data_IF_035147532143
#
_entry.id   IF_035147532143
#
_cell.length_a   1.000
_cell.length_b   1.000
_cell.length_c   1.000
_cell.angle_alpha   90.00
_cell.angle_beta   90.00
_cell.angle_gamma   90.00
#
_symmetry.space_group_name_H-M   'P 1'
#
loop_
_entity.id
_entity.type
_entity.pdbx_description
1 polymer ?
#
# COMPACT_ATOMS: atom_id res chain seq x y z
N UNK A 1 -32.87 14.72 25.92
CA UNK A 1 -31.99 14.59 24.95
C UNK A 1 -30.68 14.09 25.84
N UNK A 2 -30.40 12.72 25.71
CA UNK A 2 -28.64 12.78 26.52
C UNK A 2 -27.83 13.59 26.39
N UNK A 3 -27.04 13.63 27.15
CA UNK A 3 -25.57 14.67 27.00
C UNK A 3 -24.94 14.20 25.83
N UNK A 4 -24.40 14.84 24.97
CA UNK A 4 -23.56 14.81 23.61
C UNK A 4 -22.71 13.81 24.22
N UNK A 5 -21.29 14.20 25.91
CA UNK A 5 -20.88 13.37 26.20
C UNK A 5 -21.25 11.59 26.68
N UNK A 6 -22.66 11.44 26.90
CA UNK A 6 -23.10 10.51 27.34
C UNK A 6 -23.17 9.93 26.03
N UNK A 7 -23.17 10.16 24.98
CA UNK A 7 -23.30 9.69 23.71
C UNK A 7 -21.87 9.12 23.32
N UNK A 8 -21.24 10.07 23.48
CA UNK A 8 -19.66 9.81 22.98
C UNK A 8 -19.00 8.50 23.79
N UNK A 9 -19.21 8.35 24.95
CA UNK A 9 -19.06 7.31 25.78
C UNK A 9 -19.64 6.13 25.89
N UNK A 10 -20.92 5.72 25.52
CA UNK A 10 -21.66 4.70 24.83
C UNK A 10 -21.11 4.20 23.55
N UNK A 11 -21.06 5.17 22.61
CA UNK A 11 -21.27 5.20 21.63
C UNK A 11 -18.75 4.16 21.33
N UNK A 12 -18.21 5.04 22.51
CA UNK A 12 -16.90 5.04 22.57
C UNK A 12 -16.33 3.13 23.09
N UNK A 13 -16.69 2.97 24.00
CA UNK A 13 -17.52 1.44 24.63
C UNK A 13 -17.62 0.23 23.48
N UNK A 14 -18.89 0.71 22.76
CA UNK A 14 -19.02 -0.33 21.67
C UNK A 14 -18.40 -0.07 20.84
N UNK A 15 -17.77 0.93 20.24
CA UNK A 15 -16.75 0.53 19.00
C UNK A 15 -15.20 -0.21 19.78
N UNK A 16 -14.82 -0.13 20.85
CA UNK A 16 -13.28 -1.04 21.55
C UNK A 16 -14.10 -1.93 21.38
N UNK A 17 -15.29 -2.60 21.97
CA UNK A 17 -15.75 -3.63 21.95
C UNK A 17 -15.59 -4.70 20.25
N UNK A 18 -16.32 -3.51 19.16
CA UNK A 18 -16.17 -4.48 18.18
C UNK A 18 -14.52 -4.65 17.37
N UNK A 19 -13.30 -3.30 17.88
CA UNK A 19 -12.19 -3.41 17.08
C UNK A 19 -12.01 -4.86 17.99
N UNK A 20 -12.02 -4.92 19.35
CA UNK A 20 -11.31 -6.20 20.01
C UNK A 20 -11.44 -7.46 19.77
N UNK A 21 -12.73 -7.20 19.40
CA UNK A 21 -13.72 -8.99 18.37
C UNK A 21 -12.67 -8.68 17.23
N UNK A 22 -12.99 -7.91 16.27
CA UNK A 22 -12.26 -7.92 14.96
C UNK A 22 -10.85 -8.11 14.68
N UNK A 23 -10.26 -7.46 16.41
CA UNK A 23 -8.94 -7.56 16.50
C UNK A 23 -8.44 -9.71 16.48
N UNK A 24 -9.36 -10.03 17.59
CA UNK A 24 -9.17 -11.61 18.04
C UNK A 24 -9.46 -12.36 16.50
N UNK A 25 -10.41 -11.74 15.98
CA UNK A 25 -10.67 -12.11 14.38
C UNK A 25 -9.68 -12.50 13.38
N UNK A 26 -8.77 -11.18 13.70
CA UNK A 26 -7.23 -11.27 12.92
C UNK A 26 -6.74 -12.09 13.75
N UNK A 27 -5.99 -12.23 14.76
CA UNK A 27 -4.95 -13.05 15.78
C UNK A 27 -4.84 -14.25 15.33
N UNK A 28 -6.12 -14.76 15.85
CA UNK A 28 -6.55 -16.23 16.31
C UNK A 28 -7.03 -16.60 14.66
N UNK A 29 -7.34 -16.50 13.90
CA UNK A 29 -8.58 -17.11 13.16
C UNK A 29 -7.77 -16.90 11.72
N UNK A 30 -6.67 -17.96 11.36
CA UNK A 30 -5.92 -17.69 10.66
C UNK A 30 -6.86 -17.64 8.72
N UNK A 31 -8.00 -18.15 8.40
CA UNK A 31 -8.05 -18.18 7.05
C UNK A 31 -8.80 -16.73 7.15
N UNK A 32 -9.44 -16.09 8.18
CA UNK A 32 -10.32 -14.87 8.09
C UNK A 32 -9.50 -13.67 7.74
N UNK A 33 -8.46 -13.94 8.62
CA UNK A 33 -7.26 -12.68 9.37
C UNK A 33 -7.30 -11.93 8.01
N UNK A 34 -6.83 -12.43 7.18
CA UNK A 34 -6.79 -11.84 5.77
C UNK A 34 -7.09 -10.41 5.20
N UNK A 35 -8.94 -11.01 5.59
CA UNK A 35 -10.28 -10.43 5.19
C UNK A 35 -10.69 -9.53 6.53
N UNK A 36 -10.19 -9.83 7.99
CA UNK A 36 -10.69 -8.88 8.81
C UNK A 36 -9.21 -7.74 9.35
N UNK A 37 -8.08 -8.30 9.20
CA UNK A 37 -7.31 -7.23 8.73
C UNK A 37 -7.51 -5.95 7.74
N UNK A 38 -8.28 -5.87 7.46
CA UNK A 38 -8.15 -4.54 5.98
C UNK A 38 -10.00 -3.70 7.11
N UNK A 39 -10.75 -4.65 7.90
CA UNK A 39 -11.75 -4.42 8.39
C UNK A 39 -11.24 -3.87 10.10
N UNK A 40 -10.25 -4.36 10.50
CA UNK A 40 -10.09 -4.14 12.10
C UNK A 40 -10.19 -2.51 12.28
N UNK A 41 -9.49 -1.67 11.49
CA UNK A 41 -9.48 -0.40 11.81
C UNK A 41 -10.79 0.54 11.58
N UNK A 42 -11.82 -0.18 11.63
CA UNK A 42 -13.27 0.52 11.06
C UNK A 42 -13.86 1.16 12.37
N UNK A 43 -13.65 0.55 13.31
CA UNK A 43 -14.60 0.85 14.45
C UNK A 43 -14.25 2.32 14.52
N UNK A 44 -12.53 2.04 14.76
CA UNK A 44 -12.01 3.74 15.36
C UNK A 44 -12.01 4.57 14.22
N UNK A 45 -12.12 4.18 12.84
CA UNK A 45 -12.44 4.96 11.43
C UNK A 45 -13.75 6.07 12.07
N UNK A 46 -14.75 4.91 11.99
CA UNK A 46 -16.39 5.65 12.67
C UNK A 46 -16.14 6.69 13.84
N UNK A 47 -15.46 5.94 14.55
CA UNK A 47 -15.16 6.80 15.99
C UNK A 47 -14.82 8.20 15.58
N UNK A 48 -13.82 8.23 14.92
CA UNK A 48 -12.80 9.67 14.33
C UNK A 48 -13.32 10.39 13.67
N UNK A 49 -14.09 10.16 12.92
CA UNK A 49 -14.96 10.74 11.80
C UNK A 49 -15.90 11.20 12.67
N UNK A 50 -16.52 10.79 13.95
CA UNK A 50 -18.00 11.60 14.49
C UNK A 50 -17.28 12.07 15.68
N UNK A 51 -16.36 11.83 16.61
CA UNK A 51 -15.68 12.51 17.49
C UNK A 51 -14.98 13.43 17.52
N UNK A 52 -14.60 14.14 18.84
CA UNK A 52 -13.47 14.81 18.82
C UNK A 52 -12.15 14.34 18.59
N UNK A 53 -11.02 14.67 17.80
CA UNK A 53 -10.01 14.42 17.92
C UNK A 53 -8.99 13.77 19.75
N UNK A 54 -9.79 14.56 20.58
CA UNK A 54 -9.17 13.87 21.97
C UNK A 54 -9.57 12.46 22.33
N UNK A 55 -11.34 12.63 22.26
CA UNK A 55 -11.92 11.86 22.22
C UNK A 55 -11.56 10.42 21.44
N UNK A 56 -10.95 10.30 20.45
CA UNK A 56 -11.19 9.25 19.53
C UNK A 56 -9.11 8.83 19.84
N UNK A 57 -8.47 9.54 20.13
CA UNK A 57 -7.63 9.16 20.96
C UNK A 57 -7.59 8.16 22.09
N UNK A 58 -8.14 8.65 23.09
CA UNK A 58 -8.79 8.40 24.32
C UNK A 58 -8.90 6.59 24.19
N UNK A 59 -10.14 6.25 23.16
CA UNK A 59 -10.80 5.75 22.33
C UNK A 59 -9.92 4.81 21.93
N UNK A 60 -8.92 5.24 21.05
CA UNK A 60 -7.73 3.71 21.21
C UNK A 60 -7.42 3.49 21.96
N UNK A 61 -6.82 4.56 22.84
CA UNK A 61 -5.53 3.82 23.72
C UNK A 61 -6.66 2.94 24.68
N UNK A 62 -7.75 2.86 24.91
CA UNK A 62 -8.63 1.79 26.05
C UNK A 62 -8.54 0.86 25.14
N UNK A 63 -8.88 0.73 23.41
CA UNK A 63 -9.04 -0.50 22.57
C UNK A 63 -7.45 -0.98 22.72
N UNK A 64 -6.82 -0.55 22.20
CA UNK A 64 -5.25 -0.87 22.60
C UNK A 64 -4.99 -1.94 24.34
N UNK A 65 -5.37 -1.16 25.29
CA UNK A 65 -4.90 -1.75 26.95
C UNK A 65 -6.07 -3.02 26.73
N UNK A 66 -7.35 -3.01 26.47
CA UNK A 66 -8.63 -3.88 26.33
C UNK A 66 -8.28 -4.88 25.70
N UNK A 67 -7.67 -4.99 24.34
CA UNK A 67 -6.79 -5.93 23.50
C UNK A 67 -5.79 -6.39 23.78
N UNK A 68 -4.75 -5.68 24.45
CA UNK A 68 -3.55 -6.63 25.20
C UNK A 68 -3.56 -7.20 26.61
N UNK A 69 -4.79 -6.80 27.35
CA UNK A 69 -5.60 -7.25 28.37
C UNK A 69 -5.96 -8.40 28.24
N UNK A 70 -6.52 -8.43 27.10
CA UNK A 70 -7.31 -10.38 26.41
C UNK A 70 -6.82 -10.82 25.88
N UNK A 71 -5.91 -10.45 25.05
CA UNK A 71 -5.11 -10.97 23.91
C UNK A 71 -3.78 -11.38 24.26
N UNK A 72 -2.89 -10.85 25.78
CA UNK A 72 -1.96 -11.07 26.08
C UNK A 72 -0.98 -9.69 25.63
N UNK A 73 0.72 -9.93 25.62
CA UNK A 73 1.59 -8.62 25.36
C UNK A 73 1.92 -8.59 23.46
N UNK A 74 1.65 -10.00 23.24
CA UNK A 74 1.64 -10.88 21.92
C UNK A 74 0.51 -9.98 20.89
N UNK A 75 -0.30 -9.60 21.00
CA UNK A 75 -1.31 -9.09 20.37
C UNK A 75 -1.06 -7.21 20.45
N UNK A 76 -0.59 -6.77 21.10
CA UNK A 76 -0.30 -5.17 21.73
C UNK A 76 0.28 -4.38 20.21
N UNK A 77 1.51 -4.97 19.50
CA UNK A 77 2.05 -4.34 18.65
C UNK A 77 1.20 -4.43 17.39
N UNK A 78 -0.27 -5.39 17.06
CA UNK A 78 -1.01 -5.37 16.32
C UNK A 78 -2.16 -4.57 16.57
N UNK A 79 -2.83 -4.54 17.59
CA UNK A 79 -3.45 -3.57 18.39
C UNK A 79 -3.09 -1.95 18.32
N UNK A 80 -2.15 -1.63 18.15
CA UNK A 80 -1.90 -0.20 18.26
C UNK A 80 -1.40 -0.35 16.29
N UNK A 81 -0.83 -1.13 15.89
CA UNK A 81 -0.75 -0.90 14.59
C UNK A 81 -2.23 -0.30 13.75
N UNK A 82 -3.25 -0.99 13.78
CA UNK A 82 -4.46 -0.45 13.72
C UNK A 82 -5.75 0.11 14.37
N UNK A 83 -4.90 0.26 15.95
CA UNK A 83 -5.75 1.54 16.40
C UNK A 83 -4.81 3.09 15.31
N UNK A 84 -3.93 3.28 15.01
CA UNK A 84 -3.27 4.26 14.50
C UNK A 84 -3.33 4.16 13.26
N UNK A 85 -3.63 3.42 12.05
CA UNK A 85 -4.41 3.42 11.07
C UNK A 85 -5.72 4.00 11.29
N UNK A 86 -6.44 3.39 12.25
CA UNK A 86 -8.12 3.65 12.31
C UNK A 86 -8.14 5.57 12.95
N UNK A 87 -7.44 5.71 13.68
CA UNK A 87 -7.51 7.94 14.28
C UNK A 87 -7.27 8.17 13.31
N UNK A 88 -5.76 7.65 12.28
CA UNK A 88 -5.54 8.94 11.21
C UNK A 88 -6.39 8.75 10.31
N UNK A 89 -7.54 7.81 9.80
CA UNK A 89 -8.33 7.79 8.53
C UNK A 89 -9.62 8.55 9.28
N UNK A 90 -10.15 8.24 10.18
CA UNK A 90 -11.06 8.81 11.19
C UNK A 90 -11.21 10.02 11.19
N UNK A 91 -10.05 11.11 11.99
CA UNK A 91 -9.75 12.06 11.89
C UNK A 91 -9.27 12.78 10.34
N UNK A 92 -8.81 12.23 9.58
CA UNK A 92 -8.59 12.81 8.11
C UNK A 92 -10.22 12.72 7.30
N UNK A 93 -10.89 11.70 7.57
CA UNK A 93 -12.12 12.10 7.31
C UNK A 93 -12.98 13.36 7.70
N UNK A 94 -12.85 13.43 9.03
CA UNK A 94 -13.86 14.68 10.35
C UNK A 94 -12.82 15.88 9.44
N UNK A 95 -11.75 15.87 9.13
CA UNK A 95 -10.89 16.73 8.69
C UNK A 95 -11.10 17.15 7.09
N UNK A 96 -12.24 16.60 6.93
CA UNK A 96 -12.38 16.93 5.16
C UNK A 96 -11.57 16.48 4.42
N UNK A 97 -10.73 15.57 4.37
CA UNK A 97 -9.08 15.46 3.49
C UNK A 97 -9.43 15.12 2.26
N UNK A 98 -9.07 15.77 1.36
CA UNK A 98 -9.76 14.75 -0.05
C UNK A 98 -8.98 13.59 -0.36
N UNK A 99 -8.92 12.55 -1.05
CA UNK A 99 -9.23 11.33 -1.33
C UNK A 99 -7.65 11.31 -1.42
N UNK A 100 -6.72 12.08 -1.90
CA UNK A 100 -5.49 11.73 -2.53
C UNK A 100 -4.51 12.29 -0.59
N UNK A 101 -4.72 13.34 -0.30
CA UNK A 101 -4.55 13.78 0.72
C UNK A 101 -4.97 12.47 2.24
N UNK A 102 -6.19 11.61 2.37
CA UNK A 102 -6.45 10.72 2.93
C UNK A 102 -5.40 9.56 2.53
N UNK A 103 -5.41 9.40 1.08
CA UNK A 103 -4.51 8.34 0.96
C UNK A 103 -3.02 8.02 0.95
N UNK A 104 -2.90 9.33 0.68
CA UNK A 104 -1.11 9.92 1.45
C UNK A 104 -0.74 9.34 2.59
N UNK A 105 -2.07 10.28 3.66
CA UNK A 105 -1.91 10.34 5.16
C UNK A 105 -1.63 8.77 5.52
N UNK A 106 -3.04 7.81 5.06
CA UNK A 106 -2.97 6.33 5.39
C UNK A 106 -1.86 5.67 4.88
N UNK A 107 -1.31 5.87 3.22
CA UNK A 107 -0.09 5.13 3.23
C UNK A 107 1.19 5.40 4.56
N UNK A 108 1.67 6.32 4.46
CA UNK A 108 2.44 7.30 5.33
C UNK A 108 2.27 6.15 6.78
N UNK A 109 1.00 6.43 7.52
CA UNK A 109 1.06 5.88 8.44
C UNK A 109 1.43 4.32 8.48
N UNK A 110 0.50 3.95 7.62
CA UNK A 110 1.28 2.16 7.18
C UNK A 110 2.69 2.08 7.12
N UNK A 111 3.20 2.67 6.18
CA UNK A 111 4.78 2.73 6.27
C UNK A 111 5.27 2.81 7.19
N UNK A 112 4.96 4.01 8.01
CA UNK A 112 5.44 3.68 9.90
C UNK A 112 5.40 3.30 10.35
N UNK A 113 4.10 2.73 10.66
CA UNK A 113 3.97 1.98 11.46
C UNK A 113 4.97 0.75 10.79
N UNK A 114 4.94 -0.11 9.89
CA UNK A 114 5.51 -1.14 9.50
C UNK A 114 7.00 -1.13 9.95
N UNK A 115 7.41 0.17 9.69
CA UNK A 115 9.08 0.28 9.67
C UNK A 115 9.31 -0.07 11.71
N UNK A 116 8.30 0.94 12.02
CA UNK A 116 8.76 1.41 14.10
C UNK A 116 8.36 -0.36 14.17
N UNK A 117 7.65 -1.29 13.45
CA UNK A 117 7.14 -3.03 14.04
C UNK A 117 8.38 -3.30 13.53
N UNK A 118 9.20 -3.36 12.43
CA UNK A 118 10.30 -3.82 12.27
C UNK A 118 11.20 -3.67 12.85
N UNK A 119 11.94 -2.49 13.34
CA UNK A 119 12.53 -1.73 14.51
C UNK A 119 12.79 -2.35 16.03
N UNK A 120 11.60 -2.49 16.41
CA UNK A 120 10.63 -3.13 17.30
C UNK A 120 11.33 -4.99 17.51
N UNK A 121 11.12 -5.23 16.58
CA UNK A 121 11.39 -7.04 16.15
C UNK A 121 12.73 -6.92 16.06
N UNK A 122 13.67 -6.38 15.40
CA UNK A 122 14.98 -6.36 15.62
C UNK A 122 15.65 -6.03 16.97
N UNK A 123 14.75 -5.09 17.47
CA UNK A 123 15.89 -4.43 18.95
C UNK A 123 15.42 -5.23 19.96
N UNK A 124 14.03 -5.95 19.90
CA UNK A 124 13.55 -6.62 21.07
C UNK A 124 13.67 -7.81 21.21
N UNK A 125 13.49 -8.35 20.05
CA UNK A 125 13.49 -10.32 19.90
C UNK A 125 14.65 -10.72 19.11
N UNK A 126 15.14 -9.55 18.88
CA UNK A 126 16.43 -10.14 17.60
C UNK A 126 15.91 -11.37 16.55
N UNK A 127 14.78 -10.61 15.81
CA UNK A 127 14.31 -10.87 14.78
C UNK A 127 14.41 -10.28 13.31
N UNK A 128 15.15 -10.86 12.79
CA UNK A 128 15.36 -10.03 11.29
C UNK A 128 14.38 -10.58 9.90
N UNK A 129 13.00 -10.09 10.10
CA UNK A 129 12.29 -11.22 9.15
C UNK A 129 12.83 -11.14 8.04
N UNK A 130 13.31 -9.34 7.26
CA UNK A 130 14.29 -9.62 5.51
C UNK A 130 15.11 -10.45 6.08
N UNK A 131 15.94 -10.63 6.83
CA UNK A 131 16.96 -11.62 6.39
C UNK A 131 16.51 -13.27 6.40
N UNK A 132 15.26 -13.59 7.04
CA UNK A 132 15.20 -15.00 7.04
C UNK A 132 13.91 -15.05 5.81
N UNK A 133 13.31 -13.72 5.18
CA UNK A 133 12.61 -14.15 4.13
C UNK A 133 14.00 -13.73 2.87
N UNK A 134 14.96 -13.31 3.16
CA UNK A 134 16.18 -13.20 1.87
C UNK A 134 16.48 -14.69 2.04
N UNK A 135 16.77 -15.15 3.07
CA UNK A 135 17.32 -16.34 3.30
C UNK A 135 16.27 -17.75 2.89
N UNK A 136 15.57 -17.93 2.92
CA UNK A 136 14.44 -18.81 2.44
C UNK A 136 14.11 -18.55 1.13
N UNK A 137 14.08 -17.56 0.73
CA UNK A 137 14.07 -17.16 -1.00
C UNK A 137 15.10 -17.55 -1.17
N UNK A 138 16.48 -17.53 -0.82
CA UNK A 138 17.92 -18.07 -1.57
C UNK A 138 17.79 -19.84 -1.66
N UNK A 139 17.41 -20.40 -0.43
CA UNK A 139 17.41 -21.79 -0.04
C UNK A 139 16.11 -22.13 -1.84
N UNK A 140 14.94 -21.61 -1.36
CA UNK A 140 13.77 -21.93 -2.75
C UNK A 140 14.64 -21.97 -4.05
N UNK A 141 15.51 -20.91 -4.24
CA UNK A 141 16.27 -20.65 -5.87
C UNK A 141 17.20 -21.99 -5.92
N UNK A 142 17.78 -22.20 -4.81
CA UNK A 142 18.79 -23.74 -4.77
C UNK A 142 18.24 -24.85 -4.74
N UNK A 143 17.16 -25.25 -4.44
CA UNK A 143 16.36 -26.04 -4.60
C UNK A 143 15.65 -25.87 -5.66
N UNK A 144 15.24 -25.42 -6.13
CA UNK A 144 14.51 -25.21 -7.51
C UNK A 144 15.50 -25.80 -9.05
N UNK A 145 16.95 -25.00 -8.48
CA UNK A 145 18.11 -24.73 -9.57
C UNK A 145 18.49 -26.27 -9.30
N UNK A 146 18.60 -26.89 -8.16
CA UNK A 146 18.83 -28.39 -8.05
C UNK A 146 18.20 -29.53 -8.81
N UNK A 147 16.60 -28.91 -8.78
CA UNK A 147 15.39 -29.86 -9.06
C UNK A 147 15.51 -29.93 -10.96
N UNK A 148 16.08 -28.65 -11.31
CA UNK A 148 16.40 -28.77 -12.59
C UNK A 148 17.47 -28.93 -13.15
N UNK A 149 18.79 -29.25 -12.73
CA UNK A 149 19.86 -29.80 -12.98
C UNK A 149 19.52 -31.26 -13.25
N UNK A 150 18.82 -31.45 -12.03
CA UNK A 150 18.81 -33.29 -11.97
C UNK A 150 17.40 -33.71 -12.96
N UNK A 151 16.89 -33.11 -13.80
CA UNK A 151 16.12 -33.28 -14.56
C UNK A 151 16.62 -32.89 -16.27
N UNK A 152 17.28 -31.61 -15.97
CA UNK A 152 17.41 -30.83 -17.81
C UNK A 152 19.15 -31.46 -17.81
N UNK A 153 19.59 -31.82 -16.83
CA UNK A 153 21.31 -31.92 -16.89
C UNK A 153 21.83 -30.21 -16.92
N UNK A 154 21.30 -29.57 -16.67
CA UNK A 154 22.12 -28.03 -16.61
C UNK A 154 21.64 -27.08 -15.78
N UNK A 155 22.22 -26.17 -15.02
CA UNK A 155 22.07 -25.48 -14.21
C UNK A 155 20.74 -24.46 -14.77
N UNK A 156 19.75 -24.02 -14.05
CA UNK A 156 18.88 -23.03 -14.98
C UNK A 156 19.75 -21.51 -14.33
N UNK A 157 20.44 -21.49 -12.92
CA UNK A 157 20.97 -20.02 -12.40
C UNK A 157 22.23 -20.56 -12.10
N UNK A 158 23.42 -19.86 -12.23
CA UNK A 158 24.82 -20.27 -11.41
C UNK A 158 24.21 -19.85 -9.61
N UNK A 159 25.61 -20.43 -9.10
CA UNK A 159 25.12 -20.31 -7.46
C UNK A 159 25.48 -18.46 -7.30
N UNK A 160 26.33 -17.66 -8.38
CA UNK A 160 26.91 -16.56 -8.44
C UNK A 160 25.73 -15.73 -8.75
N UNK A 161 25.01 -15.68 -9.60
CA UNK A 161 23.38 -15.32 -10.14
C UNK A 161 22.60 -15.13 -8.98
N UNK A 162 22.32 -16.33 -8.24
CA UNK A 162 21.48 -16.37 -7.44
C UNK A 162 21.81 -15.45 -6.39
N UNK A 163 23.11 -15.11 -6.06
CA UNK A 163 23.58 -14.42 -4.55
C UNK A 163 23.37 -12.81 -4.70
N UNK A 164 23.78 -12.74 -6.72
CA UNK A 164 23.30 -11.26 -6.92
C UNK A 164 22.06 -10.62 -7.15
N UNK A 165 20.85 -11.44 -7.29
CA UNK A 165 19.69 -11.68 -6.88
C UNK A 165 19.04 -11.30 -5.56
N UNK A 166 20.14 -11.47 -5.27
CA UNK A 166 19.64 -11.67 -3.46
C UNK A 166 20.11 -10.69 -2.88
N UNK A 167 21.26 -9.65 -3.39
CA UNK A 167 21.76 -8.29 -2.64
C UNK A 167 20.92 -7.24 -3.71
N UNK A 168 20.45 -7.73 -5.21
CA UNK A 168 19.34 -6.94 -5.50
C UNK A 168 18.10 -6.75 -4.98
N UNK A 169 17.39 -8.22 -4.70
CA UNK A 169 16.20 -8.24 -3.80
C UNK A 169 16.32 -7.18 -2.59
N UNK A 170 17.19 -7.50 -1.74
CA UNK A 170 17.89 -6.62 -0.47
C UNK A 170 17.95 -4.93 -0.61
N UNK A 171 18.93 -4.56 -1.74
CA UNK A 171 18.69 -3.45 -1.89
C UNK A 171 17.08 -2.68 -2.51
N UNK A 172 16.10 -3.43 -3.29
CA UNK A 172 14.77 -3.15 -3.21
C UNK A 172 13.95 -3.04 -2.28
N UNK A 173 14.18 -3.85 -0.76
CA UNK A 173 13.26 -3.64 0.20
C UNK A 173 12.59 -2.63 0.78
N UNK A 174 13.38 -1.06 0.39
CA UNK A 174 12.49 -0.22 1.09
C UNK A 174 11.24 0.13 -0.01
N UNK A 175 12.08 0.58 -1.15
CA UNK A 175 10.52 0.39 -2.26
C UNK A 175 9.35 -0.79 -2.31
N UNK A 176 10.02 -1.87 -2.28
CA UNK A 176 8.73 -2.63 -1.87
C UNK A 176 8.14 -2.41 -0.82
N UNK A 177 8.55 -2.22 0.68
CA UNK A 177 7.66 -1.98 1.68
C UNK A 177 7.09 -0.73 1.69
N UNK A 178 7.37 0.28 0.65
CA UNK A 178 6.89 1.59 0.23
C UNK A 178 5.11 1.17 -0.55
N UNK A 179 5.37 0.45 -1.52
CA UNK A 179 4.65 0.32 -2.92
C UNK A 179 3.71 -0.57 -1.72
N UNK A 180 4.19 -1.45 -0.96
CA UNK A 180 3.16 -2.51 -0.47
C UNK A 180 2.47 -1.54 0.76
N UNK A 181 2.76 -0.57 1.43
CA UNK A 181 1.76 0.05 2.29
C UNK A 181 1.31 0.67 1.79
N UNK A 182 1.45 1.14 0.64
CA UNK A 182 0.53 2.58 -0.16
C UNK A 182 -0.79 1.65 -1.00
N UNK A 183 -0.37 0.22 -1.19
CA UNK A 183 -1.42 -0.71 -1.71
C UNK A 183 -1.83 -1.79 -0.52
N UNK A 184 -1.62 -1.13 0.40
CA UNK A 184 -2.59 -1.55 1.88
C UNK A 184 -3.49 -0.42 2.54
N UNK A 185 -3.30 0.68 2.34
CA UNK A 185 -3.70 1.69 2.30
C UNK A 185 -5.18 1.85 1.31
N UNK A 186 -4.59 2.01 -0.07
CA UNK A 186 -5.48 1.99 -0.91
C UNK A 186 -6.42 0.84 -0.80
N UNK A 187 -6.40 -0.60 -0.35
CA UNK A 187 -7.03 -1.69 -0.24
C UNK A 187 -7.74 -1.43 1.49
N UNK A 188 -7.58 -0.83 2.19
CA UNK A 188 -7.98 -0.18 3.26
C UNK A 188 -9.06 0.54 3.21
N UNK A 189 -9.09 1.67 2.48
CA UNK A 189 -9.85 2.73 2.05
C UNK A 189 -10.65 2.71 1.25
N UNK A 190 -9.97 1.73 0.16
CA UNK A 190 -11.35 0.94 -1.11
C UNK A 190 -12.37 0.05 0.11
N UNK A 191 -12.12 -0.68 1.17
CA UNK A 191 -13.04 -1.97 1.62
C UNK A 191 -13.35 -0.66 2.85
N UNK A 192 -13.41 0.54 3.47
CA UNK A 192 -14.17 0.78 4.15
C UNK A 192 -14.61 2.06 4.31
N UNK A 193 -14.10 3.03 3.11
CA UNK A 193 -14.83 4.26 2.59
C UNK A 193 -16.32 3.68 2.53
N UNK A 194 -16.46 2.76 1.89
CA UNK A 194 -18.17 2.25 1.46
C UNK A 194 -18.59 1.81 2.22
N UNK A 195 -18.26 1.54 3.26
CA UNK A 195 -19.06 0.62 4.50
C UNK A 195 -19.35 1.96 5.27
N UNK A 196 -18.50 2.86 6.07
CA UNK A 196 -18.76 4.26 6.87
C UNK A 196 -19.66 4.56 6.17
N UNK A 197 -19.75 5.23 4.33
CA UNK A 197 -20.90 5.85 4.00
C UNK A 197 -22.53 5.42 4.30
N UNK A 198 -22.70 4.19 4.11
CA UNK A 198 -23.89 2.72 4.45
C UNK A 198 -23.87 3.80 5.85
N UNK A 199 -23.38 3.70 7.13
CA UNK A 199 -22.93 4.10 8.24
C UNK A 199 -23.06 5.57 8.48
N UNK A 200 -23.69 6.44 8.00
CA UNK A 200 -24.30 7.59 7.61
C UNK A 200 -22.78 8.67 8.15
N UNK A 201 -21.56 8.44 7.58
CA UNK A 201 -20.40 9.26 7.39
C UNK A 201 -20.41 9.50 6.33
N UNK A 202 -20.05 11.26 6.23
CA UNK A 202 -19.74 11.50 5.01
C UNK A 202 -17.99 11.21 4.47
N UNK A 203 -17.78 10.65 4.03
CA UNK A 203 -16.40 10.31 3.30
C UNK A 203 -16.43 10.80 1.46
N UNK A 204 -15.16 11.16 1.24
CA UNK A 204 -14.71 11.53 -0.15
C UNK A 204 -14.72 10.61 -0.98
N UNK A 205 -15.33 10.48 -2.04
CA UNK A 205 -15.53 9.97 -3.38
C UNK A 205 -14.50 9.74 -4.03
N UNK A 206 -13.87 8.59 -4.62
CA UNK A 206 -13.22 8.47 -5.42
C UNK A 206 -13.24 8.76 -6.58
N UNK A 207 -12.80 9.45 -7.83
CA UNK A 207 -12.86 9.29 -9.18
C UNK A 207 -12.28 8.30 -9.87
N UNK A 208 -13.38 7.90 -11.10
CA UNK A 208 -12.92 6.82 -11.67
C UNK A 208 -11.73 7.09 -11.76
N UNK A 209 -10.87 5.94 -12.18
CA UNK A 209 -9.69 5.44 -12.35
C UNK A 209 -9.11 6.46 -13.68
N UNK A 210 -9.60 5.86 -14.69
CA UNK A 210 -9.62 6.83 -15.63
C UNK A 210 -9.44 7.95 -15.70
N UNK A 211 -9.98 8.75 -14.48
CA UNK A 211 -9.84 10.16 -14.82
C UNK A 211 -8.47 10.91 -13.39
N UNK A 212 -7.52 9.93 -13.09
CA UNK A 212 -6.43 9.67 -12.58
C UNK A 212 -5.24 10.69 -13.22
N UNK A 213 -4.88 11.69 -13.19
CA UNK A 213 -3.83 12.10 -13.05
C UNK A 213 -2.49 12.45 -12.38
N UNK A 214 -1.61 11.84 -12.93
CA UNK A 214 -0.41 12.45 -11.65
C UNK A 214 0.35 13.86 -11.99
N UNK A 215 1.30 14.05 -10.84
CA UNK A 215 1.29 15.46 -11.07
C UNK A 215 2.93 15.87 -12.40
N UNK A 216 2.80 16.52 -13.26
CA UNK A 216 4.24 16.92 -14.13
C UNK A 216 5.52 16.46 -13.24
N UNK A 217 5.48 17.09 -11.97
CA UNK A 217 6.88 16.44 -11.84
C UNK A 217 7.19 15.07 -11.29
N UNK A 218 6.46 14.29 -11.75
CA UNK A 218 7.00 12.76 -11.51
C UNK A 218 8.11 12.55 -12.46
N UNK A 219 7.66 13.36 -13.71
CA UNK A 219 8.42 13.03 -14.50
C UNK A 219 9.71 13.77 -14.62
N UNK A 220 10.01 14.56 -14.27
CA UNK A 220 11.24 15.39 -14.02
C UNK A 220 12.07 14.45 -13.19
N UNK A 221 11.22 13.98 -11.43
CA UNK A 221 11.84 12.95 -11.07
C UNK A 221 12.81 11.64 -11.71
N UNK A 222 11.74 11.12 -12.13
CA UNK A 222 12.16 10.18 -13.26
C UNK A 222 13.61 10.25 -14.16
N UNK A 223 13.35 11.21 -15.06
CA UNK A 223 14.16 11.74 -16.10
C UNK A 223 15.46 11.99 -14.74
N UNK A 224 15.94 12.64 -13.58
CA UNK A 224 16.40 12.63 -13.24
C UNK A 224 17.22 11.31 -12.65
N UNK A 225 16.31 10.17 -12.34
CA UNK A 225 16.78 8.86 -11.90
C UNK A 225 17.53 8.16 -13.35
N UNK A 226 16.78 8.41 -14.55
CA UNK A 226 17.33 7.93 -15.57
C UNK A 226 18.79 7.72 -16.08
N UNK A 227 18.81 9.77 -15.81
CA UNK A 227 20.34 10.13 -16.12
C UNK A 227 21.35 9.45 -15.35
N UNK A 228 21.00 9.12 -13.72
CA UNK A 228 21.95 9.19 -12.87
C UNK A 228 22.17 7.31 -13.19
N UNK A 229 21.43 6.65 -13.76
CA UNK A 229 21.41 5.33 -14.28
C UNK A 229 22.00 5.47 -14.90
N UNK A 230 22.41 6.12 -16.26
CA UNK A 230 22.73 5.98 -17.74
C UNK A 230 23.91 6.61 -17.54
N UNK A 231 24.43 7.51 -17.00
CA UNK A 231 25.73 8.25 -16.85
C UNK A 231 26.95 8.05 -15.73
N UNK A 232 26.27 7.98 -14.45
CA UNK A 232 26.87 7.28 -13.55
C UNK A 232 26.92 5.54 -13.02
N UNK A 233 25.82 5.03 -13.60
CA UNK A 233 25.77 3.44 -13.57
C UNK A 233 26.05 3.28 -12.54
N UNK A 234 25.64 3.25 -11.30
CA UNK A 234 25.63 2.98 -9.49
C UNK A 234 26.38 1.36 -9.20
N UNK A 235 27.81 1.36 -8.59
CA UNK A 235 27.97 -0.03 -8.69
C UNK A 235 26.59 -0.67 -7.56
N UNK A 236 26.18 -2.07 -7.30
CA UNK A 236 25.53 -2.92 -6.78
C UNK A 236 26.13 -2.28 -5.19
N UNK A 237 25.35 -2.49 -3.90
CA UNK A 237 26.38 -2.52 -2.90
C UNK A 237 26.17 -1.33 -2.44
N UNK A 238 26.36 0.31 -3.63
CA UNK A 238 26.53 0.97 -2.85
C UNK A 238 25.08 2.16 -2.59
N UNK A 239 25.28 2.87 -1.46
CA UNK A 239 23.93 3.76 -1.20
C UNK A 239 23.70 4.47 -2.65
N UNK A 240 24.68 5.16 -3.30
CA UNK A 240 24.14 5.82 -4.46
C UNK A 240 23.27 4.29 -5.32
N UNK A 241 23.52 3.44 -5.26
CA UNK A 241 22.57 2.32 -6.06
C UNK A 241 21.07 2.37 -5.42
N UNK A 242 21.48 1.82 -4.19
CA UNK A 242 20.04 1.45 -3.31
C UNK A 242 19.06 2.81 -3.51
N UNK A 243 19.67 3.96 -3.33
CA UNK A 243 18.65 5.18 -3.18
C UNK A 243 18.17 5.28 -4.90
N UNK A 244 18.96 4.85 -5.83
CA UNK A 244 18.38 5.27 -7.34
C UNK A 244 17.66 4.37 -7.56
N UNK A 245 18.04 2.81 -7.65
CA UNK A 245 17.34 1.97 -7.90
C UNK A 245 15.83 1.61 -6.91
N UNK A 246 15.53 2.03 -5.67
CA UNK A 246 14.03 2.43 -5.05
C UNK A 246 13.68 3.92 -5.99
N UNK A 247 14.21 4.60 -6.30
CA UNK A 247 13.07 6.16 -6.68
C UNK A 247 12.95 5.38 -8.06
N UNK A 248 13.56 4.77 -8.37
CA UNK A 248 13.42 3.99 -10.33
C UNK A 248 12.50 3.05 -10.17
N UNK A 249 12.09 2.41 -9.05
CA UNK A 249 11.18 1.22 -8.99
C UNK A 249 9.70 2.03 -8.72
N UNK A 250 9.72 2.66 -7.76
CA UNK A 250 8.48 3.66 -7.11
C UNK A 250 8.34 4.78 -7.98
N UNK A 251 8.88 5.61 -9.04
CA UNK A 251 8.65 6.14 -9.82
C UNK A 251 8.13 5.51 -11.48
N UNK A 252 8.57 4.54 -11.63
CA UNK A 252 8.32 3.26 -12.58
C UNK A 252 7.04 2.76 -12.60
N UNK A 253 6.57 2.01 -11.22
CA UNK A 253 5.27 1.70 -10.71
C UNK A 253 4.02 2.66 -10.84
N UNK A 254 4.29 4.30 -10.37
CA UNK A 254 3.39 5.23 -10.58
C UNK A 254 3.13 5.80 -12.14
N UNK A 255 4.45 5.28 -12.97
CA UNK A 255 4.14 5.84 -14.93
C UNK A 255 3.70 4.57 -15.14
N UNK A 256 3.46 3.61 -14.73
CA UNK A 256 2.60 2.32 -15.00
C UNK A 256 1.38 2.22 -14.72
N UNK A 257 1.15 3.28 -13.43
CA UNK A 257 -0.57 3.01 -12.93
C UNK A 257 -0.90 4.76 -14.28
N UNK A 258 -0.16 5.91 -14.38
CA UNK A 258 -0.34 6.49 -15.29
C UNK A 258 -1.05 6.20 -16.61
N UNK A 259 -0.19 4.75 -16.97
CA UNK A 259 -0.18 4.67 -18.47
C UNK A 259 -1.88 3.75 -18.57
N UNK A 260 -2.11 3.07 -17.04
CA UNK A 260 -2.80 2.36 -17.03
C UNK A 260 -4.85 3.12 -17.21
N UNK A 261 -4.26 4.42 -16.34
CA UNK A 261 -5.34 5.27 -16.08
C UNK A 261 -5.71 5.93 -17.54
N UNK A 262 -4.72 6.11 -18.46
CA UNK A 262 -4.95 6.44 -20.09
C UNK A 262 -5.24 5.72 -20.94
N UNK A 263 -5.20 4.10 -20.41
CA UNK A 263 -5.90 3.01 -21.32
C UNK A 263 -7.18 2.93 -21.30
N UNK A 264 -7.15 3.00 -20.03
CA UNK A 264 -8.94 3.21 -19.20
C UNK A 264 -9.51 4.79 -19.70
N UNK A 265 -8.94 5.45 -19.84
CA UNK A 265 -9.66 6.03 -20.17
C UNK A 265 -9.74 6.78 -21.98
N UNK A 266 -8.88 6.15 -22.72
CA UNK A 266 -9.09 5.75 -23.83
C UNK A 266 -10.16 4.86 -24.26
N UNK A 267 -10.02 3.48 -23.46
CA UNK A 267 -11.11 2.65 -23.85
C UNK A 267 -12.58 2.87 -23.59
N UNK A 268 -12.58 4.11 -22.23
CA UNK A 268 -13.83 4.55 -21.88
C UNK A 268 -14.69 5.86 -23.19
N UNK A 269 -13.39 6.38 -24.00
CA UNK A 269 -13.68 7.16 -25.20
C UNK A 269 -14.22 6.33 -26.17
N UNK A 270 -13.88 4.93 -26.40
CA UNK A 270 -14.81 4.04 -27.18
C UNK A 270 -15.93 3.41 -26.87
N UNK A 271 -16.56 4.00 -25.59
CA UNK A 271 -17.50 2.73 -25.11
C UNK A 271 -16.98 1.45 -24.77
N UNK A 272 -16.11 1.19 -24.80
CA UNK A 272 -15.94 -0.14 -23.80
C UNK A 272 -15.92 0.11 -22.33
N UNK A 273 -16.58 -0.94 -22.10
CA UNK A 273 -17.07 -1.65 -20.35
C UNK A 273 -15.49 -1.11 -19.86
N UNK A 274 -15.40 -0.99 -18.37
CA UNK A 274 -14.33 -0.67 -17.50
C UNK A 274 -13.76 -2.40 -17.26
N UNK A 275 -14.84 -3.00 -17.24
CA UNK A 275 -14.20 -4.50 -16.93
C UNK A 275 -13.37 -5.35 -17.84
N UNK A 276 -13.09 -4.68 -19.66
CA UNK A 276 -12.66 -5.04 -20.36
C UNK A 276 -11.20 -4.13 -20.01
N UNK A 277 -11.24 -2.91 -19.55
CA UNK A 277 -10.39 -1.83 -19.40
C UNK A 277 -9.23 -2.74 -18.64
N UNK A 278 -9.44 -3.56 -17.68
CA UNK A 278 -9.25 -3.53 -16.47
C UNK A 278 -8.26 -4.69 -16.84
N UNK A 279 -9.10 -5.51 -17.54
CA UNK A 279 -8.52 -7.28 -18.69
C UNK A 279 -7.30 -6.93 -19.67
N UNK A 280 -7.82 -5.54 -20.24
CA UNK A 280 -6.45 -4.99 -20.88
C UNK A 280 -5.14 -4.67 -20.24
N UNK A 281 -5.65 -3.99 -19.15
CA UNK A 281 -4.13 -3.35 -17.96
C UNK A 281 -3.26 -4.97 -17.64
N UNK A 282 -4.49 -5.96 -17.13
CA UNK A 282 -3.63 -6.70 -16.69
C UNK A 282 -2.93 -7.82 -17.71
N UNK A 283 -3.49 -8.25 -19.28
CA UNK A 283 -2.58 -8.29 -20.13
C UNK A 283 -1.58 -7.80 -20.39
N UNK A 284 -0.76 -6.48 -20.36
CA UNK A 284 -0.31 -5.39 -20.70
C UNK A 284 1.00 -5.16 -19.70
N UNK A 285 1.07 -5.91 -18.21
CA UNK A 285 1.74 -6.16 -17.15
C UNK A 285 3.10 -7.06 -17.63
N UNK A 286 3.45 -7.50 -18.13
CA UNK A 286 4.30 -8.05 -18.81
C UNK A 286 5.23 -7.03 -19.69
N UNK A 287 4.58 -6.12 -20.64
CA UNK A 287 5.21 -5.55 -20.87
C UNK A 287 5.73 -4.05 -20.19
N UNK A 288 6.04 -4.67 -19.03
CA UNK A 288 6.23 -3.19 -18.30
C UNK A 288 7.40 -1.70 -18.61
N UNK A 289 8.03 -2.14 -19.24
CA UNK A 289 9.39 -0.76 -19.75
C UNK A 289 8.09 -0.01 -20.81
N UNK A 290 7.35 -0.59 -21.63
CA UNK A 290 6.58 0.33 -22.32
C UNK A 290 5.41 0.72 -22.07
N UNK A 291 4.88 0.26 -20.64
CA UNK A 291 3.84 0.87 -20.40
C UNK A 291 4.56 2.22 -19.44
N UNK A 292 5.82 2.38 -18.92
CA UNK A 292 6.73 3.07 -17.79
C UNK A 292 6.85 4.24 -19.19
N UNK A 293 6.90 4.01 -20.48
CA UNK A 293 7.05 4.79 -21.68
C UNK A 293 6.09 5.66 -22.27
N UNK A 294 4.55 4.52 -21.94
CA UNK A 294 3.27 5.13 -22.11
C UNK A 294 2.90 6.58 -21.08
N UNK A 295 3.54 6.08 -19.42
CA UNK A 295 2.97 7.23 -18.82
C UNK A 295 3.92 8.35 -19.31
N UNK A 296 5.19 8.04 -19.07
CA UNK A 296 6.11 9.44 -19.46
C UNK A 296 5.27 10.53 -21.18
N UNK A 297 4.90 9.73 -21.74
CA UNK A 297 4.57 10.42 -22.95
C UNK A 297 3.40 11.04 -22.35
N UNK A 298 2.66 10.02 -21.87
CA UNK A 298 0.99 10.64 -21.21
C UNK A 298 1.25 12.00 -20.41
N UNK A 299 2.45 12.31 -19.31
CA UNK A 299 2.41 13.71 -18.67
C UNK A 299 3.28 14.27 -19.38
N UNK A 300 4.34 14.27 -20.27
CA UNK A 300 4.92 15.06 -21.27
C UNK A 300 3.72 15.77 -22.08
N UNK A 301 3.13 15.24 -23.01
CA UNK A 301 2.34 15.73 -24.10
C UNK A 301 1.15 15.50 -23.64
N UNK A 302 0.59 15.37 -22.64
CA UNK A 302 -1.05 14.95 -22.57
C UNK A 302 -1.89 14.94 -23.74
N UNK A 303 -1.96 13.34 -23.87
CA UNK A 303 -2.28 12.70 -24.44
C UNK A 303 -3.79 12.45 -24.88
N UNK A 304 -4.45 13.00 -23.63
CA UNK A 304 -6.11 12.83 -23.58
C UNK A 304 -6.55 13.57 -23.90
N UNK A 305 -6.24 15.17 -24.01
CA UNK A 305 -6.45 16.49 -24.76
C UNK A 305 -6.20 16.01 -26.37
N UNK A 306 -5.12 14.97 -27.31
CA UNK A 306 -6.01 14.71 -28.53
C UNK A 306 -7.02 13.97 -28.81
N UNK A 307 -6.95 12.49 -27.66
CA UNK A 307 -7.88 11.71 -27.68
C UNK A 307 -9.51 12.39 -27.89
N UNK A 308 -9.70 13.59 -26.76
CA UNK A 308 -10.72 14.08 -26.81
C UNK A 308 -11.43 14.68 -27.92
N UNK A 309 -10.38 15.89 -28.75
CA UNK A 309 -10.17 16.41 -29.84
C UNK A 309 -11.02 15.17 -30.78
N UNK A 310 -10.37 14.16 -30.90
CA UNK A 310 -10.61 13.43 -32.17
C UNK A 310 -12.27 12.81 -32.16
N UNK A 311 -12.88 12.59 -30.82
CA UNK A 311 -13.66 12.00 -30.50
C UNK A 311 -15.19 12.95 -30.38
N UNK A 312 -14.52 14.23 -30.79
CA UNK A 312 -15.58 15.58 -30.83
C UNK A 312 -15.95 15.72 -32.21
N UNK A 313 -14.71 14.90 -33.41
CA UNK A 313 -15.21 14.99 -34.81
C UNK A 313 -16.01 13.99 -34.99
#
# INVERSE_FOLDING_TARGET
>A
MPSTKNQSLVYGAMMTALFVILLFMTVYIPVVSFFTAFITPLPLMWYGAKFTPKQTVLVATVSIIVGTLLGGIIVAPTALSFAVIGVVIGMGIRANYSKVALLMATGLTVLTVTVVMYMVLIQFLAIDVIKEMLATTRESYLAMNEAFLATSGKEAMSVADINQLMTLLEALVPALVTLSSFLVAFMMLSINLPILRRLSVQVPKFSPFKDMRLPRSILWYYLVVVTVKLFVNPEIGTTLYTVTYNFDVVLSVLLVLQAFSLIQYYLAAKGIAQTVGVIVCVLLVPLFPLLVLVGVLDLGMDIRTFITNKTNR
#
